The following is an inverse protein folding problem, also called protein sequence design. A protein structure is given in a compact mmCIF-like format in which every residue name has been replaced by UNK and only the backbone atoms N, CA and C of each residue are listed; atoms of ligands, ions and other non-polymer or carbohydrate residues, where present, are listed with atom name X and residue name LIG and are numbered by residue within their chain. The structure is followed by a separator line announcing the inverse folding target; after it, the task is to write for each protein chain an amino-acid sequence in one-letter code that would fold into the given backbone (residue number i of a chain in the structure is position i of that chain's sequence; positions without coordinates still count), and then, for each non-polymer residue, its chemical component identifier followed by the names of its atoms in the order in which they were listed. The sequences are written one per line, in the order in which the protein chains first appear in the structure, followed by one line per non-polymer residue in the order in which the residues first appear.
data_IF_849618238073
#
_entry.id   IF_849618238073
#
_cell.length_a   1.000
_cell.length_b   1.000
_cell.length_c   1.000
_cell.angle_alpha   90.00
_cell.angle_beta   90.00
_cell.angle_gamma   90.00
#
_symmetry.space_group_name_H-M   'P 1'
#
loop_
_entity.id
_entity.type
_entity.pdbx_description
1 polymer ?
#
# COMPACT_ATOMS: atom_id res chain seq x y z
N UNK A 1 -9.87 5.43 17.24
CA UNK A 1 -9.24 4.88 15.84
C UNK A 1 -8.47 4.55 15.41
N UNK A 2 -7.40 3.08 15.17
CA UNK A 2 -6.58 3.07 14.54
C UNK A 2 -6.72 3.21 12.84
N UNK A 3 -5.98 3.56 12.18
CA UNK A 3 -6.24 3.49 10.80
C UNK A 3 -4.66 3.21 9.99
N UNK A 4 -4.70 2.54 8.78
CA UNK A 4 -3.57 2.54 8.05
C UNK A 4 -3.73 3.50 6.86
N UNK A 5 -2.34 3.81 6.33
CA UNK A 5 -2.14 4.46 5.29
C UNK A 5 -1.21 3.02 4.71
N UNK A 6 -2.07 3.01 2.86
CA UNK A 6 -1.08 2.46 2.35
C UNK A 6 -0.36 3.50 1.35
N UNK A 7 0.80 3.81 1.18
CA UNK A 7 1.51 4.53 0.09
C UNK A 7 2.10 3.91 -1.06
N UNK A 8 1.80 4.45 -2.28
CA UNK A 8 2.79 3.31 -3.29
C UNK A 8 3.29 5.12 -4.50
N UNK A 9 4.36 4.62 -5.07
CA UNK A 9 5.30 5.60 -5.36
C UNK A 9 5.27 4.69 -6.89
N UNK A 10 5.43 5.48 -7.80
CA UNK A 10 5.99 4.72 -9.14
C UNK A 10 6.47 5.92 -9.96
N UNK A 11 7.49 5.61 -10.75
CA UNK A 11 8.73 6.41 -11.17
C UNK A 11 7.29 6.79 -12.60
N UNK A 12 7.25 7.89 -13.02
CA UNK A 12 5.95 8.55 -13.85
C UNK A 12 4.27 8.62 -13.74
N UNK A 13 4.12 8.03 -12.04
CA UNK A 13 2.87 7.80 -12.07
C UNK A 13 2.07 8.83 -10.80
N UNK A 14 1.53 9.35 -10.88
CA UNK A 14 0.66 10.07 -9.64
C UNK A 14 1.06 9.09 -8.33
N UNK A 15 1.17 9.47 -7.16
CA UNK A 15 1.40 8.41 -5.40
C UNK A 15 -0.29 8.58 -5.45
N UNK A 16 -0.15 7.02 -5.15
CA UNK A 16 -1.24 6.75 -4.30
C UNK A 16 -1.55 7.05 -2.66
N UNK A 17 -2.46 7.06 -2.44
CA UNK A 17 -2.69 7.68 -0.39
C UNK A 17 -3.82 6.44 -0.06
N UNK A 18 -4.24 5.50 0.11
CA UNK A 18 -5.07 5.24 0.50
C UNK A 18 -5.58 4.40 2.06
N UNK A 19 -6.63 5.12 2.90
CA UNK A 19 -6.82 4.74 3.85
C UNK A 19 -7.76 3.81 4.34
N UNK A 20 -7.05 2.43 5.21
CA UNK A 20 -7.77 1.74 5.43
C UNK A 20 -8.25 1.32 7.00
N UNK A 21 -9.29 0.70 7.31
CA UNK A 21 -9.23 0.41 8.68
C UNK A 21 -8.73 -0.58 9.33
N UNK A 22 -7.38 -1.34 8.61
CA UNK A 22 -7.49 -2.43 9.47
C UNK A 22 -5.72 -2.54 8.36
N UNK A 23 -4.50 -3.04 9.28
CA UNK A 23 -3.50 -3.52 8.54
C UNK A 23 -3.56 -4.68 7.47
N UNK A 24 -4.54 -5.43 7.74
CA UNK A 24 -4.89 -7.04 6.36
C UNK A 24 -5.65 -5.86 5.23
N UNK A 25 -6.49 -5.14 5.43
CA UNK A 25 -7.26 -4.07 4.37
C UNK A 25 -6.19 -3.40 3.41
N UNK A 26 -5.46 -2.89 4.02
CA UNK A 26 -4.04 -2.39 3.19
C UNK A 26 -3.27 -3.13 2.62
N UNK A 27 -3.22 -4.37 3.24
CA UNK A 27 -2.44 -5.08 2.38
C UNK A 27 -3.34 -5.99 1.22
N UNK A 28 -4.25 -6.30 1.82
CA UNK A 28 -5.34 -6.51 0.59
C UNK A 28 -5.28 -5.75 -0.79
N UNK A 29 -5.90 -4.80 -0.66
CA UNK A 29 -5.66 -3.68 -1.66
C UNK A 29 -4.32 -3.31 -2.34
N UNK A 30 -3.21 -3.25 -2.13
CA UNK A 30 -1.72 -3.46 -2.14
C UNK A 30 -1.57 -4.63 -3.51
N UNK A 31 -2.19 -5.84 -3.06
CA UNK A 31 -2.16 -7.18 -3.99
C UNK A 31 -2.90 -7.12 -4.68
N UNK A 32 -4.16 -6.66 -4.45
CA UNK A 32 -4.99 -6.12 -5.88
C UNK A 32 -4.62 -4.96 -6.79
N UNK A 33 -3.49 -3.86 -6.59
CA UNK A 33 -2.61 -3.06 -7.01
C UNK A 33 -2.01 -3.79 -7.82
N UNK A 34 -1.11 -4.78 -7.22
CA UNK A 34 -0.42 -5.39 -8.00
C UNK A 34 -0.76 -6.25 -8.93
N UNK A 35 -2.07 -6.83 -8.66
CA UNK A 35 -1.95 -7.75 -9.78
C UNK A 35 -3.00 -6.88 -11.24
N UNK A 36 -3.53 -5.60 -10.82
CA UNK A 36 -3.79 -5.20 -11.56
C UNK A 36 -3.14 -4.20 -12.57
N UNK A 37 -1.95 -3.67 -11.82
CA UNK A 37 -0.76 -3.17 -12.64
C UNK A 37 -0.05 -4.03 -13.39
N UNK A 38 0.31 -5.27 -12.85
CA UNK A 38 0.77 -6.44 -13.33
C UNK A 38 -0.13 -6.86 -14.94
N UNK A 39 -1.10 -6.61 -15.09
CA UNK A 39 -2.17 -7.08 -15.90
C UNK A 39 -1.70 -5.97 -17.14
N UNK A 40 -1.48 -4.88 -16.55
CA UNK A 40 -1.61 -4.00 -17.49
C UNK A 40 -0.46 -3.64 -18.38
N UNK A 41 0.45 -3.95 -17.48
CA UNK A 41 2.01 -4.39 -18.35
C UNK A 41 2.82 -5.68 -18.83
N UNK A 42 1.66 -6.46 -18.80
CA UNK A 42 2.22 -7.73 -19.33
C UNK A 42 3.00 -8.51 -18.30
N UNK A 43 2.74 -8.68 -17.12
CA UNK A 43 3.75 -9.49 -16.65
C UNK A 43 2.80 -10.47 -16.08
N UNK A 44 3.65 -11.84 -16.32
CA UNK A 44 2.89 -13.25 -15.38
C UNK A 44 1.63 -13.20 -14.12
N UNK A 45 0.64 -13.70 -14.37
CA UNK A 45 0.27 -13.47 -12.64
C UNK A 45 1.11 -14.54 -11.62
N UNK A 46 1.32 -14.27 -10.28
CA UNK A 46 1.99 -15.30 -9.49
C UNK A 46 1.12 -15.84 -8.84
N UNK A 47 0.45 -16.84 -8.57
CA UNK A 47 -0.33 -17.90 -7.99
C UNK A 47 -0.54 -17.14 -6.39
N UNK A 48 0.50 -17.11 -6.16
CA UNK A 48 1.34 -17.11 -4.39
C UNK A 48 1.46 -15.00 -4.37
N UNK A 49 0.42 -14.10 -3.27
CA UNK A 49 0.20 -12.86 -3.52
C UNK A 49 1.49 -12.17 -2.72
N UNK A 50 2.05 -12.94 -1.75
CA UNK A 50 3.40 -12.52 -1.14
C UNK A 50 4.58 -12.36 -2.18
N UNK A 51 4.59 -13.68 -3.21
CA UNK A 51 5.94 -13.35 -4.39
C UNK A 51 5.64 -12.86 -5.19
N UNK A 52 4.01 -12.36 -5.69
CA UNK A 52 3.77 -11.06 -6.61
C UNK A 52 4.05 -9.56 -6.10
N UNK A 53 3.67 -9.11 -4.55
CA UNK A 53 4.01 -8.14 -4.33
C UNK A 53 5.52 -7.97 -4.27
N UNK A 54 6.25 -9.39 -3.74
CA UNK A 54 7.94 -8.91 -4.11
C UNK A 54 8.33 -8.86 -5.22
N UNK A 55 8.16 -9.69 -6.20
CA UNK A 55 8.55 -9.73 -7.51
C UNK A 55 8.33 -8.25 -8.08
N UNK A 56 6.90 -8.14 -8.10
CA UNK A 56 6.53 -6.05 -8.92
C UNK A 56 7.70 -5.23 -8.24
N UNK A 57 7.74 -5.15 -7.14
CA UNK A 57 9.14 -4.00 -6.49
C UNK A 57 10.30 -4.33 -6.36
N UNK A 58 10.95 -5.67 -6.63
CA UNK A 58 12.06 -6.08 -6.75
C UNK A 58 12.47 -5.77 -8.42
N UNK A 59 11.09 -5.72 -9.51
CA UNK A 59 12.27 -5.54 -10.78
C UNK A 59 11.42 -4.02 -10.94
N UNK A 60 10.91 -3.03 -10.38
CA UNK A 60 10.74 -2.03 -10.72
C UNK A 60 11.01 -0.53 -9.80
N UNK A 61 11.41 0.44 -9.70
CA UNK A 61 12.24 1.55 -8.68
C UNK A 61 10.59 1.63 -8.40
N UNK A 62 9.30 1.50 -8.44
CA UNK A 62 8.24 1.64 -7.10
C UNK A 62 8.49 1.19 -6.00
N UNK A 63 7.96 1.75 -4.78
CA UNK A 63 8.26 1.47 -3.32
C UNK A 63 6.94 1.81 -3.10
N UNK A 64 6.70 0.98 -1.76
CA UNK A 64 4.84 0.89 -0.70
C UNK A 64 5.71 1.14 0.58
N UNK A 65 4.49 2.14 0.91
CA UNK A 65 4.79 1.37 2.64
C UNK A 65 3.55 1.49 3.16
N UNK A 66 3.11 0.52 4.19
CA UNK A 66 1.94 0.51 4.68
C UNK A 66 2.33 1.12 6.71
N UNK A 67 1.48 2.33 6.58
CA UNK A 67 1.71 3.09 8.10
C UNK A 67 0.68 2.83 8.28
N UNK A 68 0.71 2.62 10.21
CA UNK A 68 -0.17 3.11 11.05
C UNK A 68 -0.19 4.19 11.31
N UNK A 69 -1.22 4.68 11.40
CA UNK A 69 -1.62 6.07 11.92
C UNK A 69 -2.39 6.14 13.03
N UNK A 70 -1.83 7.03 13.95
CA UNK A 70 -2.97 6.96 15.51
C UNK A 70 -3.55 8.75 15.29
N UNK A 71 -4.59 9.21 15.47
CA UNK A 71 -4.73 10.46 15.89
C UNK A 71 -3.95 11.11 16.71
N UNK A 72 -3.21 12.32 16.83
CA UNK A 72 -2.32 12.88 17.78
C UNK A 72 -3.34 13.17 18.83
N UNK A 73 -2.89 12.94 19.90
CA UNK A 73 -3.48 13.27 21.51
C UNK A 73 -3.91 14.77 21.27
N UNK A 74 -5.06 15.23 21.21
CA UNK A 74 -5.09 16.03 21.71
C UNK A 74 -4.34 16.72 23.14
N UNK A 75 -3.28 17.43 23.32
CA UNK A 75 -3.12 17.80 24.53
C UNK A 75 -4.32 18.41 25.28
N UNK A 76 -4.92 18.05 26.41
CA UNK A 76 -5.83 17.86 27.16
C UNK A 76 -5.86 19.47 27.42
N UNK A 77 -6.63 20.34 27.51
CA UNK A 77 -6.71 21.78 27.88
C UNK A 77 -6.62 21.63 29.13
N UNK A 78 -5.88 20.57 30.64
CA UNK A 78 -5.74 20.65 31.98
C UNK A 78 -5.60 22.31 31.91
N UNK A 79 -6.38 23.13 32.39
CA UNK A 79 -6.63 24.28 32.77
C UNK A 79 -7.95 24.38 33.41
#
# INVERSE_FOLDING_TARGET
MERFVLFISEPGSDDIVDIHPSKPAAESALVDYVRARSATIGLPAHPDDDRAVASYFQNSEAIYAIARVMPLAQPGNDQ
#
